data_IF_605964600832
#
_entry.id   IF_605964600832
#
_cell.length_a   1.000
_cell.length_b   1.000
_cell.length_c   1.000
_cell.angle_alpha   90.00
_cell.angle_beta   90.00
_cell.angle_gamma   90.00
#
_symmetry.space_group_name_H-M   'P 1'
#
loop_
_entity.id
_entity.type
_entity.pdbx_description
1 polymer ?
#
# COMPACT_ATOMS: atom_id res chain seq x y z
N UNK A 1 1.92 -13.41 25.48
CA UNK A 1 2.73 -11.67 24.47
C UNK A 1 2.77 -10.60 25.06
N UNK A 2 2.53 -9.98 26.26
CA UNK A 2 3.14 -8.99 27.09
C UNK A 2 4.54 -8.74 26.80
N UNK A 3 5.26 -10.27 27.17
CA UNK A 3 6.92 -10.15 27.28
C UNK A 3 7.58 -10.85 25.78
N UNK A 4 7.05 -10.95 24.79
CA UNK A 4 7.77 -10.69 23.69
C UNK A 4 8.28 -9.65 23.22
N UNK A 5 9.53 -9.69 23.04
CA UNK A 5 10.62 -8.51 22.31
C UNK A 5 10.87 -8.33 21.38
N UNK A 6 9.98 -8.79 20.37
CA UNK A 6 9.40 -8.15 19.05
C UNK A 6 9.13 -7.14 18.94
N UNK A 7 9.63 -6.36 17.80
CA UNK A 7 9.11 -4.79 17.46
C UNK A 7 7.92 -4.92 16.56
N UNK A 8 7.36 -6.13 16.02
CA UNK A 8 6.23 -6.25 15.26
C UNK A 8 5.56 -7.51 16.05
N UNK A 9 4.81 -7.72 17.29
CA UNK A 9 4.20 -8.85 17.83
C UNK A 9 3.24 -9.18 17.23
N UNK A 10 2.74 -10.32 16.33
CA UNK A 10 1.66 -10.68 16.26
C UNK A 10 1.39 -11.80 17.10
N UNK A 11 0.29 -12.19 17.45
CA UNK A 11 -0.50 -13.18 17.88
C UNK A 11 -1.50 -14.30 16.76
N UNK A 12 -0.82 -14.81 16.04
CA UNK A 12 -1.59 -16.12 15.27
C UNK A 12 -2.94 -16.78 16.00
N UNK A 13 -2.28 -17.36 17.04
CA UNK A 13 -3.26 -18.41 17.79
C UNK A 13 -2.64 -19.38 18.76
N UNK A 14 -3.03 -20.34 18.53
CA UNK A 14 -2.20 -21.83 19.05
C UNK A 14 -2.14 -22.91 17.88
N UNK A 15 -0.68 -23.35 18.29
CA UNK A 15 -0.35 -24.75 17.55
C UNK A 15 -1.31 -25.71 17.98
N UNK A 16 -0.79 -27.36 16.88
CA UNK A 16 -2.22 -28.10 17.09
C UNK A 16 -1.68 -28.76 18.97
N UNK A 17 -0.35 -28.28 19.23
CA UNK A 17 -0.56 -28.76 20.25
C UNK A 17 -1.07 -28.15 21.71
N UNK A 18 -2.05 -26.64 21.44
CA UNK A 18 -2.83 -25.61 21.96
C UNK A 18 -1.28 -24.47 22.49
N UNK A 19 -0.70 -24.68 22.12
CA UNK A 19 0.79 -23.91 22.29
C UNK A 19 0.72 -22.68 22.12
N UNK A 20 0.64 -21.21 22.33
CA UNK A 20 0.70 -19.91 21.82
C UNK A 20 1.54 -19.58 20.93
N UNK A 21 1.15 -19.10 19.39
CA UNK A 21 2.09 -19.13 18.44
C UNK A 21 2.00 -17.60 18.25
N UNK A 22 2.92 -16.73 18.89
CA UNK A 22 3.51 -15.52 18.78
C UNK A 22 4.95 -15.17 17.35
N UNK A 23 4.20 -14.12 16.65
CA UNK A 23 5.63 -14.20 15.48
C UNK A 23 6.03 -12.67 15.30
N UNK A 24 6.89 -12.43 14.30
CA UNK A 24 7.54 -11.13 14.50
C UNK A 24 7.22 -10.83 12.90
N UNK A 25 6.32 -9.80 12.64
CA UNK A 25 6.17 -9.14 11.51
C UNK A 25 7.62 -8.45 11.08
N UNK A 26 8.57 -7.78 11.58
CA UNK A 26 9.31 -6.94 11.23
C UNK A 26 10.68 -8.41 10.87
N UNK A 27 10.54 -9.11 11.33
CA UNK A 27 11.40 -10.49 11.00
C UNK A 27 10.56 -11.40 9.43
N UNK A 28 9.39 -10.75 9.07
CA UNK A 28 8.70 -11.57 7.83
C UNK A 28 8.88 -10.84 6.41
N UNK A 29 9.46 -9.87 6.88
CA UNK A 29 9.27 -8.51 6.73
C UNK A 29 7.68 -7.91 5.60
N UNK A 30 7.12 -9.06 5.19
CA UNK A 30 5.77 -8.92 4.67
C UNK A 30 4.75 -10.35 4.99
N UNK A 31 3.41 -9.96 4.37
CA UNK A 31 2.42 -11.06 4.98
C UNK A 31 1.50 -11.01 3.97
N UNK A 32 1.42 -12.30 3.03
CA UNK A 32 0.65 -12.89 2.22
C UNK A 32 -0.69 -13.75 2.94
N UNK A 33 -1.69 -13.11 3.06
CA UNK A 33 -3.28 -13.59 3.36
C UNK A 33 -3.67 -14.52 2.30
N UNK A 34 -4.58 -15.29 2.19
CA UNK A 34 -5.02 -15.93 1.39
C UNK A 34 -6.04 -17.04 2.09
N UNK A 35 -7.32 -16.96 1.55
CA UNK A 35 -8.13 -17.80 1.97
C UNK A 35 -9.89 -17.08 1.57
N UNK A 36 -10.82 -18.30 1.07
CA UNK A 36 -12.24 -17.82 0.95
C UNK A 36 -12.99 -17.33 1.65
N UNK A 37 -14.47 -16.85 1.56
CA UNK A 37 -15.28 -16.68 2.60
C UNK A 37 -15.26 -17.01 3.42
N UNK A 38 -15.78 -16.49 4.90
CA UNK A 38 -16.29 -17.50 6.07
C UNK A 38 -15.10 -18.57 6.08
N UNK A 39 -13.69 -18.55 5.70
CA UNK A 39 -12.76 -19.26 6.21
C UNK A 39 -11.96 -18.89 7.50
N UNK A 40 -12.08 -17.64 7.77
CA UNK A 40 -11.70 -16.91 8.92
C UNK A 40 -10.54 -15.41 8.33
N UNK A 41 -10.42 -15.70 7.66
CA UNK A 41 -9.49 -14.61 6.96
C UNK A 41 -9.48 -12.71 7.92
N UNK A 42 -10.72 -12.90 7.98
CA UNK A 42 -11.14 -11.32 8.43
C UNK A 42 -11.20 -10.94 10.04
N UNK A 43 -11.30 -12.36 10.52
CA UNK A 43 -11.10 -12.54 11.97
C UNK A 43 -9.52 -12.42 12.53
N UNK A 44 -9.18 -13.12 11.20
CA UNK A 44 -7.44 -12.93 11.10
C UNK A 44 -6.70 -11.93 11.31
N UNK A 45 -7.08 -10.94 10.06
CA UNK A 45 -6.48 -9.57 10.07
C UNK A 45 -7.28 -8.70 11.36
N UNK A 46 -8.21 -9.01 12.38
CA UNK A 46 -8.84 -8.02 13.24
C UNK A 46 -7.43 -8.73 14.09
N UNK A 47 -7.55 -9.79 14.65
CA UNK A 47 -6.57 -10.33 15.42
C UNK A 47 -5.08 -9.84 15.46
N UNK A 48 -4.39 -9.78 14.17
CA UNK A 48 -3.10 -8.65 13.90
C UNK A 48 -3.52 -7.35 13.96
N UNK A 49 -4.24 -6.79 13.96
CA UNK A 49 -4.27 -5.59 14.29
C UNK A 49 -4.46 -5.46 15.37
N UNK A 50 -5.48 -5.88 16.29
CA UNK A 50 -5.31 -5.84 17.94
C UNK A 50 -3.85 -6.16 17.93
N UNK A 51 -3.94 -6.96 17.66
CA UNK A 51 -1.88 -7.11 18.42
C UNK A 51 -0.99 -6.01 18.46
N UNK A 52 -1.08 -5.24 17.27
CA UNK A 52 0.03 -4.50 17.49
C UNK A 52 -0.63 -3.29 18.28
N UNK A 53 -2.18 -3.10 18.35
CA UNK A 53 -2.71 -2.14 18.78
C UNK A 53 -3.10 -2.09 20.30
N UNK A 54 -2.40 -3.52 20.75
CA UNK A 54 -2.40 -3.65 22.36
C UNK A 54 -1.25 -3.31 22.66
N UNK A 55 0.00 -2.88 21.91
CA UNK A 55 1.47 -3.41 22.72
C UNK A 55 1.93 -2.08 22.60
N UNK A 56 1.64 -1.24 20.70
CA UNK A 56 2.13 -0.27 20.30
C UNK A 56 1.62 1.03 20.42
N UNK A 57 2.04 2.18 20.84
CA UNK A 57 1.58 3.91 20.51
C UNK A 57 1.63 3.94 19.31
N UNK A 58 0.93 5.01 18.80
CA UNK A 58 1.48 5.50 17.11
C UNK A 58 2.66 5.94 17.32
N UNK A 59 3.49 6.51 18.36
CA UNK A 59 4.83 6.52 18.60
C UNK A 59 6.00 5.61 17.38
N UNK A 60 5.45 4.78 18.01
CA UNK A 60 5.55 3.21 18.09
C UNK A 60 6.15 2.47 15.95
N UNK A 61 4.24 2.74 16.09
CA UNK A 61 3.44 1.94 15.00
C UNK A 61 2.13 2.99 14.57
N UNK A 62 2.61 3.09 13.29
CA UNK A 62 1.57 3.55 12.40
C UNK A 62 1.09 2.81 11.18
N UNK A 63 -0.52 2.81 11.03
CA UNK A 63 -0.73 2.45 9.62
C UNK A 63 -1.60 2.97 8.66
N UNK A 64 -1.56 2.21 7.77
CA UNK A 64 -2.49 2.31 6.50
C UNK A 64 -3.34 1.54 6.54
N UNK A 65 -4.66 1.88 6.27
CA UNK A 65 -5.46 0.70 5.54
C UNK A 65 -6.01 1.20 4.14
N UNK A 66 -6.07 0.00 3.83
CA UNK A 66 -7.05 0.09 2.72
C UNK A 66 -8.03 -1.18 2.57
N UNK A 67 -9.34 -0.63 2.43
CA UNK A 67 -10.63 -1.74 2.35
C UNK A 67 -11.31 -0.65 1.00
N UNK A 68 -11.43 -1.88 -0.25
CA UNK A 68 -12.14 -1.11 -1.21
C UNK A 68 -13.85 -1.16 -0.92
N UNK A 69 -13.84 -2.30 -0.06
CA UNK A 69 -15.33 -2.79 0.04
C UNK A 69 -16.01 -2.13 1.48
N UNK A 70 -15.13 -1.48 2.32
CA UNK A 70 -15.76 -0.49 3.11
C UNK A 70 -16.24 -1.30 4.51
N UNK A 71 -15.98 -2.92 4.55
CA UNK A 71 -17.00 -4.08 5.39
C UNK A 71 -15.97 -4.46 6.82
N UNK A 72 -14.50 -4.31 6.79
CA UNK A 72 -13.53 -5.05 7.19
C UNK A 72 -12.67 -4.15 8.32
N UNK A 73 -12.28 -2.80 7.61
CA UNK A 73 -11.50 -2.50 8.14
C UNK A 73 -11.74 -0.63 8.77
N UNK A 74 -12.95 -0.48 7.96
CA UNK A 74 -13.91 0.81 8.62
C UNK A 74 -13.94 1.45 9.83
N UNK A 75 -14.09 0.01 10.55
CA UNK A 75 -14.46 -0.01 12.17
C UNK A 75 -13.45 0.85 12.44
N UNK A 76 -12.21 0.78 12.37
CA UNK A 76 -10.99 1.80 12.61
C UNK A 76 -10.27 2.34 12.44
N UNK A 77 -11.59 3.14 11.87
CA UNK A 77 -11.59 5.36 10.95
C UNK A 77 -10.97 5.90 12.56
N UNK A 78 -10.57 6.42 12.22
CA UNK A 78 -9.95 7.50 13.45
C UNK A 78 -9.51 7.39 14.35
N UNK A 79 -8.71 6.19 14.19
CA UNK A 79 -7.59 5.66 15.62
C UNK A 79 -6.25 6.29 15.42
N UNK A 80 -5.46 7.26 16.67
CA UNK A 80 -4.48 7.64 16.58
C UNK A 80 -3.81 6.81 15.76
N UNK A 81 -3.53 5.65 15.66
CA UNK A 81 -2.37 5.24 14.84
C UNK A 81 -2.27 5.49 13.13
N UNK A 82 -3.83 5.87 12.52
CA UNK A 82 -4.06 6.04 11.22
C UNK A 82 -2.90 7.29 10.49
N UNK A 83 -2.15 6.87 9.83
CA UNK A 83 -1.67 7.80 8.62
C UNK A 83 -2.55 8.84 8.03
N UNK A 84 -3.46 8.10 7.41
CA UNK A 84 -4.56 9.03 6.49
C UNK A 84 -5.63 7.94 6.73
N UNK A 85 -7.24 8.72 6.50
CA UNK A 85 -8.19 8.00 6.34
C UNK A 85 -8.25 6.56 6.12
N UNK A 86 -9.12 5.60 5.94
CA UNK A 86 -9.36 3.92 5.63
C UNK A 86 -9.75 4.23 4.22
N UNK A 87 -8.64 4.04 3.24
CA UNK A 87 -8.42 3.84 1.93
C UNK A 87 -9.59 3.18 1.17
N UNK A 88 -10.60 3.78 0.61
CA UNK A 88 -11.40 2.65 0.02
C UNK A 88 -11.63 3.16 -1.56
N UNK A 89 -11.25 4.37 -2.25
CA UNK A 89 -10.59 4.48 -3.64
C UNK A 89 -9.37 3.54 -3.89
N UNK A 90 -9.26 3.15 -4.60
CA UNK A 90 -8.55 2.10 -5.60
C UNK A 90 -6.97 3.47 -6.35
N UNK A 91 -7.16 4.47 -6.26
CA UNK A 91 -6.33 5.92 -7.08
C UNK A 91 -5.51 6.12 -6.07
N UNK A 92 -6.16 6.56 -5.03
CA UNK A 92 -6.15 7.07 -3.17
C UNK A 92 -5.23 5.48 -3.05
N UNK A 93 -5.37 4.36 -2.81
CA UNK A 93 -5.14 3.16 -2.71
C UNK A 93 -3.44 3.15 -3.05
N UNK A 94 -3.02 3.37 -4.52
CA UNK A 94 -1.72 3.31 -5.36
C UNK A 94 -1.45 4.96 -4.48
N UNK A 95 -1.33 5.78 -4.75
CA UNK A 95 -1.18 7.02 -4.19
C UNK A 95 -0.37 7.00 -2.85
N UNK A 96 -1.49 5.84 -1.93
CA UNK A 96 -1.05 5.30 -0.88
C UNK A 96 0.60 4.48 -0.89
N UNK A 97 0.01 3.94 -1.85
CA UNK A 97 1.78 3.27 -1.95
C UNK A 97 2.92 3.62 -2.26
N UNK A 98 2.69 4.53 -3.43
CA UNK A 98 3.84 5.24 -3.83
C UNK A 98 4.53 6.43 -2.59
N UNK A 99 3.41 6.96 -2.06
CA UNK A 99 3.91 6.96 -0.74
C UNK A 99 4.60 6.36 -0.14
N UNK A 100 4.50 5.10 0.52
CA UNK A 100 5.31 4.47 1.03
C UNK A 100 6.88 3.86 0.45
N UNK A 101 6.73 3.93 -0.76
CA UNK A 101 8.30 4.35 -1.59
C UNK A 101 9.14 4.94 -1.49
N UNK A 102 8.20 6.53 -1.15
CA UNK A 102 8.68 7.75 -1.07
C UNK A 102 9.27 7.89 -0.39
N UNK A 103 8.35 7.25 1.06
CA UNK A 103 8.79 7.22 2.58
C UNK A 103 9.97 6.51 2.51
N UNK A 104 10.03 5.36 2.04
CA UNK A 104 11.22 4.05 2.37
C UNK A 104 12.63 4.54 1.85
N UNK A 105 12.58 5.36 0.25
CA UNK A 105 13.68 6.30 0.24
C UNK A 105 14.08 7.19 0.81
N UNK A 106 13.66 7.93 1.40
CA UNK A 106 13.52 9.67 2.73
C UNK A 106 14.11 8.48 3.77
N UNK A 107 13.56 7.71 4.13
CA UNK A 107 14.44 6.41 5.60
C UNK A 107 15.68 6.25 4.98
N UNK A 108 16.28 5.92 3.68
CA UNK A 108 17.33 5.34 3.47
C UNK A 108 18.55 6.56 3.43
N UNK A 109 17.70 7.69 3.16
CA UNK A 109 18.80 8.75 3.12
C UNK A 109 19.08 8.88 4.10
N UNK A 110 17.67 9.50 4.94
CA UNK A 110 18.45 9.48 6.33
C UNK A 110 19.48 8.61 7.09
N UNK A 111 18.92 7.26 7.08
CA UNK A 111 19.82 6.15 7.36
C UNK A 111 21.47 6.06 6.88
N UNK A 112 21.70 6.42 5.79
CA UNK A 112 23.22 6.50 4.89
C UNK A 112 23.28 7.97 5.37
N UNK A 113 23.10 9.32 5.83
CA UNK A 113 23.81 10.03 6.14
C UNK A 113 24.04 10.06 7.81
N UNK A 114 23.29 9.01 8.51
CA UNK A 114 23.25 8.97 10.33
C UNK A 114 24.44 7.36 10.15
N UNK A 115 24.50 6.88 9.06
CA UNK A 115 25.48 5.59 9.34
C UNK A 115 25.33 4.67 9.74
N UNK A 116 24.10 4.70 9.50
CA UNK A 116 22.92 3.58 10.76
C UNK A 116 21.95 2.45 9.45
N UNK A 117 22.20 1.17 9.46
CA UNK A 117 21.58 0.36 8.61
C UNK A 117 19.79 0.03 8.76
N UNK A 118 19.66 0.75 9.51
CA UNK A 118 18.21 -0.28 10.20
C UNK A 118 17.47 1.07 10.43
N UNK A 119 15.67 1.01 11.30
CA UNK A 119 15.37 1.89 11.57
C UNK A 119 15.68 1.82 12.77
N UNK A 120 16.06 0.79 13.61
CA UNK A 120 15.75 0.60 14.89
C UNK A 120 17.41 1.20 15.42
N UNK A 121 18.49 1.11 14.35
CA UNK A 121 19.43 1.72 14.74
C UNK A 121 19.56 3.20 14.25
N UNK A 122 18.46 3.90 13.35
CA UNK A 122 18.31 4.77 13.12
C UNK A 122 17.53 5.62 14.80
N UNK A 123 16.29 5.10 14.99
CA UNK A 123 15.83 5.28 16.94
C UNK A 123 16.23 4.94 17.87
N UNK A 124 17.51 4.41 17.51
CA UNK A 124 18.82 4.27 18.79
C UNK A 124 19.71 5.53 19.03
N UNK A 125 19.93 6.07 17.46
CA UNK A 125 20.89 7.21 17.70
C UNK A 125 19.99 8.03 17.98
N UNK A 126 18.93 8.75 17.11
CA UNK A 126 18.17 9.54 17.82
C UNK A 126 17.81 9.85 19.45
N UNK A 127 17.44 8.90 19.85
CA UNK A 127 17.17 8.47 21.47
C UNK A 127 18.38 9.14 22.16
N UNK A 128 19.80 8.11 21.52
CA UNK A 128 20.90 8.39 22.56
C UNK A 128 21.07 10.18 22.24
N UNK A 129 21.34 11.07 21.01
CA UNK A 129 21.23 12.55 21.00
C UNK A 129 20.39 13.28 21.78
N UNK A 130 19.08 12.92 21.88
CA UNK A 130 18.13 13.55 22.63
C UNK A 130 18.11 13.30 23.95
N UNK A 131 19.00 12.20 24.65
CA UNK A 131 19.26 11.98 26.07
C UNK A 131 20.21 12.52 26.53
N UNK A 132 21.24 12.99 25.49
CA UNK A 132 22.39 13.86 25.76
C UNK A 132 22.24 14.96 25.67
N UNK A 133 21.03 15.28 25.52
CA UNK A 133 20.81 17.60 25.17
C UNK A 133 21.30 17.78 24.19
N UNK A 134 21.80 17.11 22.87
CA UNK A 134 22.56 17.26 21.57
C UNK A 134 21.40 16.74 20.66
N UNK A 135 20.05 17.27 20.61
CA UNK A 135 19.32 16.24 19.44
C UNK A 135 20.16 17.13 18.17
N UNK A 136 19.95 15.38 17.28
CA UNK A 136 20.32 15.77 15.68
C UNK A 136 19.27 16.53 14.78
N UNK A 137 19.46 17.54 13.73
CA UNK A 137 18.66 18.00 13.31
C UNK A 137 18.74 17.36 11.91
N UNK A 138 17.76 17.49 11.01
CA UNK A 138 17.32 16.76 9.46
C UNK A 138 18.64 17.02 8.55
N UNK A 139 19.44 16.35 8.33
CA UNK A 139 20.31 16.44 7.44
C UNK A 139 20.29 16.29 6.61
N UNK A 140 18.91 15.49 5.53
CA UNK A 140 18.52 16.37 4.10
C UNK A 140 17.67 17.94 4.27
N UNK A 141 17.59 18.51 5.22
CA UNK A 141 17.38 19.69 4.55
C UNK A 141 18.16 20.68 4.29
N UNK A 142 17.87 21.50 3.18
CA UNK A 142 19.02 22.09 2.23
C UNK A 142 18.48 23.76 2.19
N UNK A 143 19.96 24.47 2.33
CA UNK A 143 19.26 26.35 2.43
C UNK A 143 18.45 26.60 1.93
N UNK A 144 17.71 26.34 0.50
CA UNK A 144 16.65 26.64 0.15
C UNK A 144 15.15 25.84 0.24
N UNK A 145 15.35 25.53 1.43
CA UNK A 145 13.89 25.08 2.18
C UNK A 145 13.67 25.91 2.98
N UNK A 146 12.34 26.06 3.35
CA UNK A 146 11.59 27.41 3.92
C UNK A 146 12.05 26.69 5.68
N UNK A 147 12.44 27.62 6.21
CA UNK A 147 12.52 27.50 8.18
C UNK A 147 14.00 27.25 8.13
N UNK A 148 13.81 26.48 9.49
CA UNK A 148 15.06 26.21 10.22
C UNK A 148 15.17 24.58 10.14
N UNK A 149 16.14 23.81 10.09
CA UNK A 149 16.18 21.95 10.03
C UNK A 149 15.30 21.81 11.16
N UNK A 150 14.66 20.88 10.95
CA UNK A 150 13.93 20.86 12.25
C UNK A 150 14.51 19.45 12.94
N UNK A 151 14.38 19.53 14.52
CA UNK A 151 15.06 18.24 14.82
C UNK A 151 14.44 16.49 14.57
N UNK A 152 15.28 15.70 14.49
CA UNK A 152 14.85 14.88 14.02
C UNK A 152 13.92 13.92 15.16
N UNK A 153 12.75 13.39 15.11
CA UNK A 153 12.01 12.30 16.32
C UNK A 153 12.77 10.48 15.80
N UNK A 154 11.87 9.90 16.51
CA UNK A 154 12.23 8.30 15.96
C UNK A 154 10.96 8.02 15.12
N UNK A 155 11.64 7.54 14.34
CA UNK A 155 10.42 7.02 13.22
C UNK A 155 9.59 6.26 13.75
N UNK A 156 8.26 5.83 13.41
CA UNK A 156 7.47 4.63 13.60
C UNK A 156 7.73 4.02 12.97
N UNK A 157 7.56 1.85 12.79
CA UNK A 157 7.06 1.37 12.12
C UNK A 157 5.37 1.50 11.35
N UNK A 158 6.04 1.87 10.10
CA UNK A 158 4.55 1.76 9.12
C UNK A 158 3.77 -0.13 8.66
N UNK A 159 2.72 -0.15 9.14
CA UNK A 159 2.39 -0.79 8.77
C UNK A 159 1.03 -0.76 8.12
N UNK A 160 1.24 -1.38 6.52
CA UNK A 160 0.24 -1.29 5.41
C UNK A 160 -0.57 -2.58 5.64
N UNK A 161 -1.60 -2.40 5.50
CA UNK A 161 -2.68 -3.54 5.68
C UNK A 161 -3.78 -3.29 4.28
N UNK A 162 -3.86 -4.04 3.59
CA UNK A 162 -4.78 -4.03 2.28
C UNK A 162 -5.35 -5.37 2.48
N UNK A 163 -6.83 -4.88 2.52
CA UNK A 163 -7.92 -5.98 2.53
C UNK A 163 -8.69 -5.81 1.23
N UNK A 164 -8.58 -7.49 0.50
CA UNK A 164 -9.17 -7.53 -0.70
C UNK A 164 -7.70 -7.17 -1.72
N UNK A 165 -6.61 -7.11 -1.89
CA UNK A 165 -5.33 -6.69 -2.72
C UNK A 165 -5.67 -6.84 -4.21
N UNK A 166 -6.56 -8.32 -4.20
CA UNK A 166 -7.08 -8.46 -5.70
C UNK A 166 -8.00 -7.33 -6.26
N UNK A 167 -8.83 -7.05 -5.49
CA UNK A 167 -9.52 -5.81 -6.33
C UNK A 167 -8.67 -4.55 -6.74
N UNK A 168 -7.66 -4.35 -6.49
CA UNK A 168 -6.76 -3.29 -6.85
C UNK A 168 -6.03 -3.67 -7.87
N UNK A 169 -5.90 -5.19 -8.05
CA UNK A 169 -5.31 -5.33 -9.22
C UNK A 169 -5.87 -5.83 -10.49
N UNK A 170 -7.12 -5.96 -10.29
CA UNK A 170 -7.88 -6.14 -11.27
C UNK A 170 -8.76 -4.60 -11.89
N UNK A 171 -8.24 -3.63 -11.09
CA UNK A 171 -8.68 -2.65 -12.08
C UNK A 171 -7.31 -1.48 -12.03
N UNK A 172 -5.97 -1.97 -11.76
CA UNK A 172 -5.30 -0.94 -12.64
C UNK A 172 -4.29 -2.03 -12.50
N UNK A 173 -4.13 -3.29 -12.42
CA UNK A 173 -2.95 -4.24 -13.20
C UNK A 173 -1.90 -4.36 -12.80
N UNK A 174 -0.77 -4.61 -13.21
CA UNK A 174 0.74 -4.11 -13.67
C UNK A 174 1.43 -3.42 -12.48
N UNK A 175 0.80 -2.07 -12.32
CA UNK A 175 1.01 -0.82 -11.80
C UNK A 175 1.32 -0.98 -9.93
N UNK A 176 0.57 -1.76 -9.66
CA UNK A 176 -0.08 -2.25 -8.00
C UNK A 176 1.05 -2.92 -7.66
N UNK A 177 1.31 -4.03 -8.66
CA UNK A 177 2.04 -5.42 -8.29
C UNK A 177 3.34 -4.75 -8.08
N UNK A 178 4.13 -4.10 -9.10
CA UNK A 178 5.10 -3.26 -9.26
C UNK A 178 5.68 -2.15 -8.08
N UNK A 179 4.66 -1.79 -7.78
CA UNK A 179 4.78 -1.24 -6.01
C UNK A 179 5.05 -1.81 -5.00
N UNK A 180 3.59 -3.20 -5.18
CA UNK A 180 3.73 -4.07 -4.25
C UNK A 180 5.19 -4.82 -3.86
N UNK A 181 5.79 -4.85 -4.81
CA UNK A 181 7.20 -5.48 -5.22
C UNK A 181 8.33 -4.84 -4.78
N UNK A 182 8.50 -3.26 -5.16
CA UNK A 182 9.34 -2.71 -5.03
C UNK A 182 9.52 -2.23 -3.32
N UNK A 183 8.31 -1.96 -2.94
CA UNK A 183 8.18 -2.08 -1.13
C UNK A 183 8.61 -3.48 -0.53
N UNK A 184 8.07 -4.44 -1.30
CA UNK A 184 8.60 -6.06 -0.56
C UNK A 184 9.91 -6.07 -0.79
N UNK A 185 10.51 -5.69 -1.55
CA UNK A 185 12.17 -5.96 -1.70
C UNK A 185 13.02 -4.83 -0.65
N UNK A 186 12.58 -4.01 -0.43
CA UNK A 186 13.33 -2.54 0.09
C UNK A 186 13.32 -2.04 1.32
N UNK A 187 11.65 -2.09 1.70
CA UNK A 187 11.15 -1.78 3.04
C UNK A 187 11.60 -2.41 4.44
N UNK A 188 12.04 -3.28 4.16
CA UNK A 188 12.53 -4.06 5.69
C UNK A 188 13.15 -2.95 6.70
N UNK A 189 14.26 -2.59 5.95
CA UNK A 189 15.18 -1.89 6.90
C UNK A 189 14.87 -0.73 7.24
N UNK A 190 13.66 0.17 6.01
CA UNK A 190 12.99 1.38 6.56
C UNK A 190 11.79 1.25 7.28
N UNK A 191 11.70 -0.01 8.39
CA UNK A 191 10.18 -0.12 8.96
C UNK A 191 9.03 0.07 8.30
N UNK A 192 9.13 -0.33 6.84
CA UNK A 192 8.02 -0.50 6.66
C UNK A 192 7.83 -1.99 6.01
N UNK A 193 6.32 -2.32 6.56
CA UNK A 193 5.71 -3.65 6.31
C UNK A 193 4.44 -3.98 5.68
N UNK A 194 4.06 -4.47 4.56
CA UNK A 194 2.43 -5.42 4.43
C UNK A 194 2.02 -5.89 4.86
N UNK A 195 0.97 -6.51 4.67
CA UNK A 195 0.29 -7.12 5.39
C UNK A 195 -1.06 -6.90 4.15
N UNK A 196 -1.02 -7.96 3.15
CA UNK A 196 -1.59 -8.35 1.74
C UNK A 196 -2.91 -9.48 1.87
N UNK A 197 -4.19 -9.14 2.07
CA UNK A 197 -4.98 -10.17 2.26
C UNK A 197 -5.69 -10.65 0.95
N UNK A 198 -5.86 -11.51 0.63
CA UNK A 198 -7.38 -11.74 -0.30
C UNK A 198 -8.17 -12.94 -0.33
N UNK A 199 -9.46 -13.04 -0.64
CA UNK A 199 -10.38 -13.65 -1.24
C UNK A 199 -10.20 -14.91 -2.66
N UNK A 200 -9.10 -14.04 -3.16
CA UNK A 200 -9.21 -15.24 -4.76
C UNK A 200 -7.66 -15.18 -4.80
N UNK A 201 -7.62 -16.50 -4.52
CA UNK A 201 -6.40 -17.14 -4.44
C UNK A 201 -5.41 -17.78 -5.65
N UNK A 202 -5.97 -16.52 -6.71
CA UNK A 202 -5.87 -17.35 -8.23
C UNK A 202 -4.12 -16.66 -8.54
N UNK A 203 -3.62 -17.51 -9.77
CA UNK A 203 -2.23 -16.77 -10.29
C UNK A 203 -2.25 -15.69 -10.69
N UNK A 204 -3.16 -14.72 -11.33
CA UNK A 204 -3.22 -13.64 -11.28
C UNK A 204 -3.20 -12.47 -10.50
N UNK A 205 -3.58 -13.04 -9.47
CA UNK A 205 -3.41 -12.31 -8.03
C UNK A 205 -2.36 -12.53 -7.25
N UNK A 206 -2.11 -13.57 -6.66
CA UNK A 206 -0.84 -14.09 -5.83
C UNK A 206 0.48 -14.61 -7.60
N UNK A 207 0.66 -13.66 -7.82
CA UNK A 207 1.86 -13.84 -8.71
C UNK A 207 3.03 -14.31 -8.52
N UNK A 208 3.52 -14.24 -9.81
CA UNK A 208 5.25 -15.12 -9.08
C UNK A 208 5.81 -13.99 -8.41
N UNK A 209 5.91 -12.95 -9.19
CA UNK A 209 6.48 -11.42 -8.61
C UNK A 209 6.12 -10.87 -6.69
N UNK A 210 4.63 -11.34 -6.65
CA UNK A 210 3.85 -11.32 -5.28
C UNK A 210 4.85 -11.94 -4.60
N UNK A 211 4.69 -13.70 -4.82
CA UNK A 211 5.39 -14.43 -4.35
C UNK A 211 6.79 -14.48 -3.89
N UNK A 212 7.57 -13.77 -5.14
CA UNK A 212 8.97 -13.43 -4.92
C UNK A 212 9.33 -12.71 -3.99
N UNK A 213 8.73 -12.11 -3.42
CA UNK A 213 9.15 -10.51 -2.72
C UNK A 213 8.27 -11.03 -1.36
N UNK A 214 7.35 -11.64 -1.13
CA UNK A 214 6.80 -11.83 0.52
C UNK A 214 6.46 -13.12 0.61
N UNK A 215 7.96 -13.97 1.07
CA UNK A 215 7.84 -15.25 1.26
C UNK A 215 7.19 -15.70 2.63
N UNK A 216 6.81 -15.22 3.59
CA UNK A 216 6.17 -15.16 4.80
C UNK A 216 4.24 -15.40 3.86
N UNK A 217 3.68 -16.83 4.32
CA UNK A 217 2.21 -16.43 3.95
C UNK A 217 0.95 -17.68 4.92
N UNK A 218 0.00 -17.09 5.07
CA UNK A 218 -1.06 -17.75 5.74
C UNK A 218 -2.14 -17.99 4.66
N UNK A 219 -2.17 -19.15 4.82
CA UNK A 219 -3.24 -19.91 3.94
C UNK A 219 -4.63 -20.37 5.09
N UNK A 220 -5.28 -19.70 4.99
CA UNK A 220 -6.93 -20.27 5.73
C UNK A 220 -7.50 -21.34 4.74
N UNK A 221 -8.94 -22.50 5.08
CA UNK A 221 -9.40 -22.68 4.28
C UNK A 221 -9.37 -22.16 2.67
N UNK A 222 -9.42 -23.20 1.39
CA UNK A 222 -9.40 -22.82 0.37
C UNK A 222 -10.25 -23.95 -0.04
N UNK A 223 -11.19 -23.83 -1.59
CA UNK A 223 -11.45 -24.47 -2.28
C UNK A 223 -10.89 -25.60 -3.18
N UNK A 224 -9.56 -25.80 -3.02
CA UNK A 224 -8.98 -26.42 -4.22
C UNK A 224 -7.71 -26.43 -3.84
N UNK A 225 -6.66 -27.65 -4.17
CA UNK A 225 -5.47 -27.73 -4.42
C UNK A 225 -4.65 -26.81 -4.96
N UNK A 226 -5.21 -26.56 -5.95
CA UNK A 226 -5.00 -25.66 -7.54
C UNK A 226 -4.72 -24.40 -5.95
N UNK A 227 -5.86 -23.86 -5.72
CA UNK A 227 -6.06 -22.41 -4.78
C UNK A 227 -4.67 -22.59 -3.49
N UNK A 228 -4.11 -23.98 -3.12
CA UNK A 228 -3.46 -24.35 -1.94
C UNK A 228 -1.80 -23.76 -2.51
N UNK A 229 -1.91 -24.51 -3.80
CA UNK A 229 -0.76 -24.49 -4.61
C UNK A 229 -0.37 -23.24 -4.78
N UNK A 230 -1.06 -22.39 -5.39
CA UNK A 230 -1.05 -21.10 -5.26
C UNK A 230 -0.61 -20.09 -4.67
N UNK A 231 -1.20 -20.47 -3.07
CA UNK A 231 -0.35 -19.86 -1.70
C UNK A 231 0.64 -20.09 -1.35
N UNK A 232 0.72 -21.27 -0.97
CA UNK A 232 1.41 -22.03 -0.16
C UNK A 232 2.79 -22.54 -1.21
N UNK A 233 2.55 -22.70 -2.39
CA UNK A 233 3.66 -23.49 -3.23
C UNK A 233 3.41 -25.08 -3.25
N UNK A 234 2.52 -25.51 -1.94
CA UNK A 234 1.85 -26.94 -1.73
C UNK A 234 0.63 -26.74 -1.13
N UNK A 235 -0.12 -28.26 -1.58
CA UNK A 235 -1.14 -28.78 -1.16
C UNK A 235 -1.34 -28.61 0.41
N UNK A 236 -2.76 -28.76 0.86
CA UNK A 236 -2.91 -29.04 2.41
C UNK A 236 -3.83 -28.11 2.93
N UNK A 237 -4.14 -26.28 2.38
CA UNK A 237 -5.04 -25.71 2.72
C UNK A 237 -6.38 -25.60 2.34
N UNK A 238 -6.76 -26.76 1.40
CA UNK A 238 -8.22 -26.79 1.14
C UNK A 238 -9.13 -28.18 1.90
N UNK A 239 -7.78 -28.56 2.93
CA UNK A 239 -8.10 -29.99 4.12
C UNK A 239 -8.22 -29.13 5.37
N UNK A 240 -8.03 -27.87 5.70
CA UNK A 240 -8.50 -27.04 6.40
C UNK A 240 -9.58 -27.10 7.16
N UNK A 241 -9.66 -26.52 8.15
CA UNK A 241 -11.60 -26.78 8.84
C UNK A 241 -12.13 -25.58 8.88
N UNK A 242 -11.75 -24.84 8.33
CA UNK A 242 -12.11 -23.21 8.27
C UNK A 242 -12.31 -22.48 9.36
N UNK A 243 -13.47 -21.41 10.02
CA UNK A 243 -13.49 -20.98 11.13
C UNK A 243 -11.60 -20.76 11.99
N UNK A 244 -11.25 -20.11 11.09
CA UNK A 244 -9.81 -19.84 11.48
C UNK A 244 -8.56 -20.82 11.43
N UNK A 245 -9.04 -21.70 11.27
CA UNK A 245 -7.88 -23.02 10.68
C UNK A 245 -7.08 -22.22 9.94
N UNK A 246 -5.55 -22.43 9.86
CA UNK A 246 -4.64 -21.93 9.26
C UNK A 246 -3.22 -22.78 8.81
N UNK A 247 -2.85 -22.87 7.60
CA UNK A 247 -1.59 -22.77 7.28
C UNK A 247 -0.49 -21.62 7.57
N UNK A 248 0.21 -22.06 8.50
CA UNK A 248 1.38 -20.68 8.46
C UNK A 248 2.58 -21.15 7.67
N UNK A 249 3.42 -20.67 6.44
CA UNK A 249 4.51 -20.94 6.02
C UNK A 249 5.94 -19.69 6.59
N UNK A 250 6.18 -20.18 7.70
CA UNK A 250 7.74 -19.01 7.91
C UNK A 250 8.20 -18.83 6.72
N UNK A 251 9.55 -17.39 7.00
CA UNK A 251 10.20 -17.53 5.70
C UNK A 251 11.47 -18.22 6.07
N UNK A 252 11.57 -18.33 4.91
CA UNK A 252 13.12 -19.72 4.87
C UNK A 252 12.94 -20.81 5.23
N UNK A 253 11.68 -21.07 5.70
CA UNK A 253 10.93 -22.62 5.95
C UNK A 253 10.31 -23.12 4.43
N UNK A 254 10.21 -24.26 4.20
CA UNK A 254 10.00 -25.06 3.02
C UNK A 254 8.07 -26.06 3.93
N UNK A 255 7.80 -26.09 5.14
CA UNK A 255 7.23 -26.59 5.66
C UNK A 255 6.24 -25.47 6.47
N UNK A 256 5.15 -25.64 5.99
CA UNK A 256 4.25 -24.98 7.08
C UNK A 256 3.96 -25.62 8.24
N UNK A 257 3.30 -24.77 9.47
CA UNK A 257 2.87 -24.83 10.68
C UNK A 257 1.30 -24.89 10.61
N UNK A 258 0.51 -25.76 10.82
CA UNK A 258 -1.05 -25.32 11.27
C UNK A 258 -1.04 -24.90 12.40
N UNK A 259 -2.07 -23.85 12.48
CA UNK A 259 -2.25 -23.57 13.54
C UNK A 259 -3.84 -22.75 13.74
N UNK A 260 -4.69 -22.99 14.74
CA UNK A 260 -6.17 -22.29 14.82
C UNK A 260 -6.10 -21.06 15.51
N UNK A 261 -6.49 -20.09 14.53
CA UNK A 261 -6.12 -19.23 14.91
C UNK A 261 -7.00 -18.08 15.97
N UNK A 262 -6.46 -17.03 16.54
CA UNK A 262 -7.20 -16.49 17.51
C UNK A 262 -8.15 -15.97 17.08
N UNK A 263 -9.72 -16.02 17.99
CA UNK A 263 -10.89 -15.78 17.65
C UNK A 263 -10.91 -14.11 18.43
N UNK A 264 -11.10 -13.41 18.05
CA UNK A 264 -11.70 -12.00 18.28
C UNK A 264 -13.13 -11.71 17.22
N UNK A 265 -14.37 -11.68 18.15
CA UNK A 265 -15.98 -10.85 18.10
C UNK A 265 -15.63 -9.45 17.56
N UNK A 266 -16.34 -8.88 16.90
CA UNK A 266 -17.05 -7.58 16.45
C UNK A 266 -16.84 -6.52 17.70
N UNK A 267 -17.80 -6.76 18.85
CA UNK A 267 -17.54 -6.67 19.54
C UNK A 267 -16.33 -5.80 20.46
N UNK A 268 -15.58 -6.87 20.50
CA UNK A 268 -14.09 -6.72 21.09
C UNK A 268 -13.05 -5.98 19.85
N UNK A 269 -13.53 -5.64 18.89
CA UNK A 269 -12.50 -4.76 17.73
C UNK A 269 -13.53 -2.84 18.05
N UNK A 270 -14.28 -3.33 18.60
CA UNK A 270 -15.26 -1.56 18.78
C UNK A 270 -14.73 -1.46 20.01
N UNK A 271 -14.58 -2.17 21.25
CA UNK A 271 -14.58 -1.63 22.31
C UNK A 271 -12.80 -1.17 22.24
N UNK A 272 -11.87 -1.83 21.74
CA UNK A 272 -10.90 -1.25 21.45
C UNK A 272 -10.46 0.34 20.67
N UNK A 273 -11.07 0.15 19.90
CA UNK A 273 -11.48 0.83 19.08
C UNK A 273 -11.79 2.52 19.71
N UNK A 274 -12.77 2.27 20.46
CA UNK A 274 -13.38 3.42 20.89
C UNK A 274 -12.82 3.97 22.41
N UNK A 275 -11.91 3.16 22.53
CA UNK A 275 -10.95 3.60 23.73
C UNK A 275 -9.56 3.91 22.93
N UNK A 276 -9.33 3.54 22.34
CA UNK A 276 -8.32 4.44 21.37
C UNK A 276 -8.69 6.00 20.99
N UNK A 277 -10.03 5.97 20.39
CA UNK A 277 -10.05 7.20 19.94
C UNK A 277 -10.68 8.52 21.50
N UNK A 278 -10.51 7.63 22.61
CA UNK A 278 -10.78 8.37 23.50
C UNK A 278 -9.14 8.79 24.15
N UNK A 279 -8.27 8.32 23.64
CA UNK A 279 -6.90 8.56 24.18
C UNK A 279 -5.92 9.76 22.73
N UNK A 280 -6.53 9.73 22.33
CA UNK A 280 -5.79 10.98 20.65
C UNK A 280 -6.82 10.70 19.37
N UNK A 281 -6.67 11.58 18.64
CA UNK A 281 -7.27 12.02 17.28
C UNK A 281 -5.95 11.55 16.58
N UNK A 282 -6.15 10.47 15.21
CA UNK A 282 -4.95 10.97 14.34
C UNK A 282 -4.81 12.08 13.51
N UNK A 283 -3.43 12.11 13.17
CA UNK A 283 -2.55 13.00 12.20
C UNK A 283 -2.58 12.52 10.92
N UNK A 284 -3.30 12.97 10.20
CA UNK A 284 -3.46 12.80 9.05
C UNK A 284 -2.79 13.23 7.88
N UNK A 285 -1.79 12.93 7.27
CA UNK A 285 -1.14 13.51 6.18
C UNK A 285 -1.72 13.28 4.75
N UNK A 286 -2.21 14.17 4.36
CA UNK A 286 -2.97 14.38 3.21
C UNK A 286 -2.27 13.87 1.96
N UNK A 287 -0.96 13.91 2.06
CA UNK A 287 -0.05 13.87 0.86
C UNK A 287 0.13 11.87 0.40
N UNK A 288 -0.69 11.65 1.40
CA UNK A 288 -0.43 10.07 0.98
C UNK A 288 -1.11 9.34 0.25
N UNK A 289 -2.69 10.56 0.15
CA UNK A 289 -3.88 10.28 -0.91
C UNK A 289 -4.02 11.31 -2.15
N UNK A 290 -3.36 12.68 -1.98
CA UNK A 290 -3.68 13.27 -3.10
C UNK A 290 -2.14 12.92 -4.39
N UNK A 291 -1.67 12.11 -4.07
CA UNK A 291 -0.98 11.79 -5.15
C UNK A 291 0.56 12.97 -5.70
N UNK A 292 0.73 13.92 -4.54
CA UNK A 292 2.11 14.49 -4.93
C UNK A 292 3.33 14.33 -4.90
N UNK A 293 3.33 12.69 -4.42
CA UNK A 293 4.82 12.53 -4.95
C UNK A 293 4.55 12.11 -6.00
N UNK A 294 6.48 12.64 -6.15
CA UNK A 294 7.05 13.29 -7.94
C UNK A 294 7.57 11.59 -8.17
N UNK A 295 8.30 11.90 -9.72
CA UNK A 295 7.87 10.34 -10.24
C UNK A 295 8.91 9.37 -9.47
N UNK A 296 8.62 7.85 -9.33
CA UNK A 296 9.53 7.20 -8.63
C UNK A 296 10.27 6.36 -9.92
N UNK A 297 11.40 6.35 -9.59
CA UNK A 297 13.08 5.86 -10.80
C UNK A 297 12.23 4.47 -10.70
N UNK A 298 12.01 3.83 -12.15
CA UNK A 298 12.27 2.64 -12.35
C UNK A 298 10.20 1.55 -12.03
N UNK A 299 9.46 2.96 -11.70
CA UNK A 299 8.13 2.28 -11.66
C UNK A 299 7.51 3.56 -13.09
N UNK A 300 8.07 4.64 -12.57
CA UNK A 300 7.33 5.65 -13.65
C UNK A 300 8.34 5.63 -14.93
N UNK A 301 8.72 5.00 -15.71
CA UNK A 301 9.34 4.49 -17.30
C UNK A 301 8.58 5.58 -17.76
N UNK A 302 9.88 6.65 -18.41
CA UNK A 302 8.56 7.53 -19.49
C UNK A 302 8.01 7.05 -20.90
N UNK A 303 7.34 5.71 -20.69
CA UNK A 303 6.82 5.10 -21.90
C UNK A 303 5.43 4.59 -20.76
N UNK A 304 5.00 4.86 -19.53
CA UNK A 304 3.77 4.49 -18.99
C UNK A 304 2.55 5.72 -18.91
N UNK A 305 1.47 5.64 -20.07
CA UNK A 305 1.12 6.61 -20.31
C UNK A 305 -0.76 6.81 -19.42
N UNK A 306 -0.37 5.58 -18.48
CA UNK A 306 -1.53 5.74 -17.85
C UNK A 306 -2.16 7.11 -16.88
N UNK A 307 -1.54 7.59 -15.98
CA UNK A 307 -1.53 8.76 -15.05
C UNK A 307 -1.24 10.13 -15.38
N UNK A 308 -0.84 10.30 -16.52
CA UNK A 308 -0.45 11.60 -16.57
C UNK A 308 -1.55 12.57 -17.26
N UNK A 309 -1.71 13.21 -16.57
CA UNK A 309 -3.13 14.39 -16.83
C UNK A 309 -2.74 15.38 -18.29
N UNK A 310 -3.79 14.53 -18.76
CA UNK A 310 -3.42 14.91 -20.54
C UNK A 310 -3.40 16.51 -20.97
N UNK A 311 -3.82 17.72 -19.35
CA UNK A 311 -2.99 18.85 -19.84
C UNK A 311 -1.96 18.80 -19.28
N UNK A 312 -0.67 18.10 -18.97
CA UNK A 312 0.84 18.47 -19.18
C UNK A 312 0.83 17.48 -19.78
N UNK A 313 0.43 16.96 -20.58
CA UNK A 313 1.19 16.32 -22.04
C UNK A 313 2.34 17.12 -23.18
N UNK A 314 3.57 16.66 -22.71
CA UNK A 314 4.17 18.15 -23.89
C UNK A 314 3.98 18.61 -25.16
N UNK A 315 3.21 17.87 -25.86
CA UNK A 315 1.82 18.42 -26.82
C UNK A 315 0.71 18.54 -26.52
N UNK A 316 0.14 18.80 -25.25
CA UNK A 316 -1.38 19.50 -25.15
C UNK A 316 -1.44 20.63 -25.79
N UNK A 317 -0.22 21.45 -25.41
CA UNK A 317 -0.56 23.03 -26.16
C UNK A 317 -0.38 23.24 -27.88
N UNK A 318 1.07 22.18 -28.39
CA UNK A 318 0.99 21.95 -29.86
C UNK A 318 -0.63 21.04 -30.38
N UNK A 319 -1.08 20.74 -29.71
CA UNK A 319 -2.16 19.64 -29.88
C UNK A 319 -3.18 21.16 -29.72
N UNK A 320 -4.11 21.45 -28.97
CA UNK A 320 -4.60 23.02 -28.92
C UNK A 320 -4.33 23.74 -30.00
N UNK A 321 -3.34 24.46 -30.08
CA UNK A 321 -3.08 25.27 -31.68
C UNK A 321 -3.55 24.97 -32.25
N UNK A 322 -3.34 23.19 -32.88
CA UNK A 322 -3.55 22.79 -34.32
C UNK A 322 -5.12 22.31 -34.34
N UNK A 323 -6.22 21.83 -32.82
CA UNK A 323 -7.41 22.00 -33.02
C UNK A 323 -7.87 23.29 -33.29
N UNK A 324 -8.11 24.25 -32.79
CA UNK A 324 -8.41 25.85 -32.74
C UNK A 324 -8.06 26.59 -34.33
N UNK A 325 -6.33 26.23 -34.94
CA UNK A 325 -6.32 26.97 -36.09
C UNK A 325 -7.10 25.90 -37.11
N UNK A 326 -6.98 24.84 -37.17
CA UNK A 326 -7.68 23.88 -38.57
C UNK A 326 -9.38 23.54 -37.90
N UNK A 327 -9.80 24.61 -36.97
CA UNK A 327 -11.42 23.96 -36.26
C UNK A 327 -11.83 22.30 -37.01
N UNK A 328 -10.74 20.92 -36.55
CA UNK A 328 -11.26 19.87 -36.60
C UNK A 328 -10.42 19.15 -35.11
N UNK A 329 -11.62 18.78 -34.58
CA UNK A 329 -11.03 17.67 -33.34
C UNK A 329 -11.06 17.23 -33.48
N UNK A 330 -10.48 16.01 -33.97
CA UNK A 330 -10.91 14.32 -34.33
C UNK A 330 -9.19 13.73 -34.06
N UNK A 331 -9.21 12.63 -33.09
CA UNK A 331 -8.36 11.59 -32.78
C UNK A 331 -7.66 11.66 -33.61
N UNK A 332 -8.00 10.86 -35.09
CA UNK A 332 -7.22 10.74 -35.91
C UNK A 332 -6.16 12.29 -36.52
N UNK A 333 -6.91 13.42 -36.79
CA UNK A 333 -6.35 14.21 -37.18
C UNK A 333 -4.76 14.55 -36.17
N UNK A 334 -5.23 14.69 -34.84
CA UNK A 334 -3.91 15.13 -33.88
C UNK A 334 -3.22 14.15 -33.98
N UNK A 335 -3.21 12.36 -34.05
CA UNK A 335 -2.51 11.64 -34.92
C UNK A 335 -1.05 11.78 -35.67
N UNK A 336 -2.19 12.16 -36.95
CA UNK A 336 -1.20 12.44 -38.05
C UNK A 336 -0.23 13.62 -37.85
N UNK A 337 -1.31 14.63 -37.36
CA UNK A 337 -0.27 16.15 -36.98
C UNK A 337 1.13 15.76 -36.17
N UNK A 338 0.30 15.38 -35.06
CA UNK A 338 2.03 15.31 -34.18
C UNK A 338 2.07 13.57 -34.16
N UNK A 339 2.39 12.96 -34.92
CA UNK A 339 2.74 11.73 -35.04
C UNK A 339 2.71 10.53 -33.95
N UNK A 340 2.35 10.59 -33.15
CA UNK A 340 1.64 10.09 -32.14
C UNK A 340 0.61 8.99 -32.38
N UNK A 341 0.93 7.88 -30.89
CA UNK A 341 0.19 6.95 -30.80
C UNK A 341 -1.63 7.00 -30.76
N UNK A 342 -2.60 6.39 -30.74
CA UNK A 342 -3.85 6.64 -31.09
C UNK A 342 -4.68 7.06 -29.62
N UNK A 343 -3.93 6.07 -28.72
CA UNK A 343 -4.46 6.12 -27.19
C UNK A 343 -4.10 8.52 -26.81
N UNK A 344 -2.89 8.26 -26.92
CA UNK A 344 -1.97 9.20 -26.86
C UNK A 344 -2.83 10.60 -27.11
N UNK A 345 -3.63 10.29 -28.72
CA UNK A 345 -4.26 11.55 -29.25
C UNK A 345 -5.92 11.58 -28.56
N UNK A 346 -6.52 10.42 -28.23
CA UNK A 346 -7.61 10.62 -27.97
C UNK A 346 -7.70 11.21 -26.25
N UNK A 347 -6.86 10.74 -25.59
CA UNK A 347 -6.71 11.35 -24.21
C UNK A 347 -6.47 12.98 -24.38
N UNK A 348 -5.67 13.39 -24.81
CA UNK A 348 -5.90 14.74 -25.39
C UNK A 348 -6.45 15.52 -26.22
N UNK A 349 -7.49 14.76 -26.66
CA UNK A 349 -8.59 15.33 -27.24
C UNK A 349 -10.11 15.35 -26.04
N UNK A 350 -10.09 13.64 -24.94
CA UNK A 350 -10.69 14.20 -24.23
C UNK A 350 -10.44 15.40 -22.78
N UNK A 351 -9.10 15.37 -23.08
CA UNK A 351 -8.51 16.49 -21.96
C UNK A 351 -9.23 17.90 -22.33
N UNK A 352 -9.46 18.15 -23.93
CA UNK A 352 -9.90 19.57 -24.25
C UNK A 352 -10.94 19.35 -24.17
N UNK A 353 -12.45 18.36 -24.36
CA UNK A 353 -13.15 18.51 -24.08
C UNK A 353 -13.90 18.77 -23.11
N UNK A 354 -12.94 17.89 -21.61
CA UNK A 354 -13.05 18.53 -20.38
C UNK A 354 -12.89 19.93 -20.18
N UNK A 355 -12.04 20.32 -20.53
CA UNK A 355 -11.05 21.81 -20.81
C UNK A 355 -12.17 22.85 -21.03
N UNK A 356 -13.49 22.12 -21.95
CA UNK A 356 -14.06 22.82 -22.43
C UNK A 356 -13.87 23.67 -23.95
N UNK A 357 -12.76 23.10 -24.57
CA UNK A 357 -12.04 23.76 -25.88
C UNK A 357 -12.87 22.88 -26.85
N UNK A 358 -13.04 22.25 -27.12
CA UNK A 358 -13.95 21.11 -27.73
C UNK A 358 -15.32 20.76 -27.42
N UNK A 359 -16.55 20.65 -27.82
CA UNK A 359 -17.26 20.06 -27.46
C UNK A 359 -18.11 18.29 -27.76
N UNK A 360 -18.85 17.98 -26.86
CA UNK A 360 -18.98 16.23 -27.03
C UNK A 360 -18.86 15.43 -28.72
N UNK A 361 -18.65 14.47 -28.48
CA UNK A 361 -18.30 13.52 -30.24
C UNK A 361 -19.63 13.55 -30.59
N UNK A 362 -19.92 14.37 -31.93
CA UNK A 362 -20.70 13.99 -32.83
C UNK A 362 -20.80 12.39 -33.23
N UNK A 363 -21.80 12.22 -34.31
CA UNK A 363 -22.09 11.10 -34.43
C UNK A 363 -21.52 10.28 -35.68
N UNK A 364 -20.43 11.25 -36.56
CA UNK A 364 -19.26 11.50 -37.71
C UNK A 364 -18.48 11.37 -36.60
N UNK A 365 -17.58 11.67 -35.13
CA UNK A 365 -16.73 11.23 -34.64
C UNK A 365 -15.97 12.58 -34.73
N UNK A 366 -16.21 13.63 -34.93
CA UNK A 366 -15.66 14.86 -35.18
C UNK A 366 -16.57 15.44 -33.65
N UNK A 367 -15.59 16.61 -33.20
CA UNK A 367 -15.94 17.40 -32.05
C UNK A 367 -16.01 18.92 -32.50
N UNK A 368 -17.41 19.66 -32.35
CA UNK A 368 -16.57 21.35 -32.37
C UNK A 368 -16.17 21.80 -31.60
N UNK A 369 -15.53 22.70 -32.08
CA UNK A 369 -14.27 23.62 -31.72
C UNK A 369 -15.18 24.85 -30.66
N UNK A 370 -14.72 24.79 -29.21
CA UNK A 370 -15.73 26.21 -28.87
C UNK A 370 -14.43 27.23 -28.43
N UNK A 371 -13.28 26.72 -27.90
CA UNK A 371 -12.55 27.61 -27.80
C UNK A 371 -12.10 28.60 -29.31
N UNK A 372 -12.63 30.39 -29.37
CA UNK A 372 -12.06 31.15 -30.26
C UNK A 372 -10.87 31.26 -31.14
N UNK A 373 -11.10 31.00 -32.42
CA UNK A 373 -9.99 31.28 -33.20
C UNK A 373 -8.40 32.09 -33.01
#
# INVERSE_FOLDING_TARGET
YEHARAPLALALGKDISGYPVIVDLAKMPHLLVAGTTGSGKSVCINALLLSLLYKYTPKDVRLILIDPKMLELSVYADIPHLLAPVVTDMKEAINAFRWCVAEMERRYRLMVTLGVRNISGYNHKVHEAKTKGAPLLDPLWQDHDMGAPEELQELPYIVVIADEYADMMMVVGKKVEELIARIAQKARAAGIHLILATQRPSVDVVTGLIKANIPTRIAFQVSSKIDSRTILDQSGAEQLLGFGDMLYLPPGSGIPVRIHGSFVVDEEVHRVVKDLKRRGRPEYLDEILDGSVGPISGIDSENSPEFADAEQDPLYDQAVIIVVESRRASVSNIQRRLKIGYNRAARIVEAMEAAGIVGPMESNGNREVLAPP
#
